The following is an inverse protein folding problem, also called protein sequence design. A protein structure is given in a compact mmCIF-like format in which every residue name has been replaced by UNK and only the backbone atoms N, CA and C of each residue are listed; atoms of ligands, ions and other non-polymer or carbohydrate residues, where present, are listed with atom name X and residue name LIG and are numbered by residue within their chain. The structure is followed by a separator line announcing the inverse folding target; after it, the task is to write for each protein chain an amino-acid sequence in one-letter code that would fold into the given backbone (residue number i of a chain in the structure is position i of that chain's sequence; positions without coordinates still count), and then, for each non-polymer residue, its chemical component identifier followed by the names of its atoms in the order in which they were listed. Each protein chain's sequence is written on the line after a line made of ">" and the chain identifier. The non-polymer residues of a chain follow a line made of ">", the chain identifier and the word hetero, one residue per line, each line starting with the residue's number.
data_IF_200690733888
#
_entry.id   IF_200690733888
#
_cell.length_a   1.000
_cell.length_b   1.000
_cell.length_c   1.000
_cell.angle_alpha   90.00
_cell.angle_beta   90.00
_cell.angle_gamma   90.00
#
_symmetry.space_group_name_H-M   'P 1'
#
loop_
_entity.id
_entity.type
_entity.pdbx_description
1 polymer ?
#
# COMPACT_ATOMS: atom_id res chain seq x y z
N UNK A 1 7.09 -20.33 8.20
CA UNK A 1 5.91 -20.24 7.99
C UNK A 1 5.54 -18.89 7.62
N UNK A 2 5.89 -17.62 8.51
CA UNK A 2 5.46 -16.43 7.31
C UNK A 2 5.50 -16.59 6.33
N UNK A 3 6.84 -16.53 5.73
CA UNK A 3 7.32 -16.75 4.22
C UNK A 3 6.37 -17.50 3.08
N UNK A 4 5.79 -18.75 3.62
CA UNK A 4 5.11 -19.24 2.49
C UNK A 4 4.03 -18.67 2.87
N UNK A 5 3.34 -18.05 3.50
CA UNK A 5 2.16 -17.59 3.49
C UNK A 5 2.33 -16.27 2.81
N UNK A 6 3.58 -15.47 2.83
CA UNK A 6 3.88 -14.61 2.15
C UNK A 6 3.91 -15.35 0.48
N UNK A 7 4.68 -15.92 -0.02
CA UNK A 7 4.73 -16.52 -1.38
C UNK A 7 2.91 -17.02 -1.79
N UNK A 8 2.01 -17.46 -0.97
CA UNK A 8 1.02 -17.83 -1.63
C UNK A 8 0.22 -16.22 -1.74
N UNK A 9 0.25 -15.22 -1.02
CA UNK A 9 -0.49 -14.12 -1.33
C UNK A 9 0.04 -13.37 -2.59
N UNK A 10 1.40 -13.42 -2.62
CA UNK A 10 2.12 -13.09 -3.45
C UNK A 10 1.82 -13.78 -5.00
N UNK A 11 1.72 -15.09 -5.26
CA UNK A 11 1.30 -15.87 -6.06
C UNK A 11 -0.38 -15.57 -6.38
N UNK A 12 -1.25 -15.24 -5.72
CA UNK A 12 -2.70 -15.03 -5.87
C UNK A 12 -2.55 -13.90 -6.81
N UNK A 13 -1.90 -12.64 -5.68
CA UNK A 13 -2.05 -11.54 -7.26
C UNK A 13 -1.64 -11.50 -8.12
N UNK A 14 -0.25 -12.48 -8.31
CA UNK A 14 0.38 -12.48 -9.73
C UNK A 14 -0.30 -13.39 -10.93
N UNK A 15 -1.04 -14.26 -10.14
CA UNK A 15 -2.34 -15.02 -11.00
C UNK A 15 -3.39 -13.83 -11.43
N UNK A 16 -3.86 -13.36 -10.50
CA UNK A 16 -4.77 -11.78 -10.42
C UNK A 16 -4.69 -10.80 -11.96
N UNK A 17 -3.34 -11.00 -11.58
CA UNK A 17 -2.63 -9.91 -12.58
C UNK A 17 -2.65 -10.44 -14.33
N UNK A 18 -2.94 -12.14 -13.91
CA UNK A 18 -2.23 -13.10 -15.18
C UNK A 18 -0.63 -12.96 -15.31
N UNK A 19 0.02 -13.19 -14.88
CA UNK A 19 1.58 -13.23 -14.64
C UNK A 19 1.67 -14.65 -14.41
N UNK A 20 1.13 -15.53 -13.73
CA UNK A 20 1.15 -17.07 -13.68
C UNK A 20 0.18 -17.55 -14.01
N UNK A 21 0.14 -19.09 -14.19
CA UNK A 21 -1.16 -19.49 -14.48
C UNK A 21 -1.88 -20.11 -13.35
N UNK A 22 -3.11 -20.79 -13.61
CA UNK A 22 -3.73 -21.32 -12.25
C UNK A 22 -3.00 -22.64 -11.77
N UNK A 23 -2.53 -23.36 -12.04
CA UNK A 23 -1.47 -24.56 -11.74
C UNK A 23 -0.77 -23.87 -10.78
N UNK A 24 0.00 -22.88 -11.17
CA UNK A 24 1.24 -22.81 -10.13
C UNK A 24 1.05 -21.68 -8.77
N UNK A 25 -0.47 -21.14 -9.13
CA UNK A 25 -0.68 -20.81 -7.64
C UNK A 25 -1.32 -21.95 -6.99
N UNK A 26 -2.21 -22.96 -7.54
CA UNK A 26 -2.41 -23.56 -6.95
C UNK A 26 -1.57 -24.92 -6.13
N UNK A 27 -0.40 -24.90 -6.71
CA UNK A 27 0.72 -25.37 -6.27
C UNK A 27 1.66 -24.83 -4.81
N UNK A 28 1.37 -23.67 -4.91
CA UNK A 28 1.79 -22.59 -3.63
C UNK A 28 0.98 -22.66 -2.73
N UNK A 29 -0.42 -22.98 -2.97
CA UNK A 29 -1.76 -23.29 -2.15
C UNK A 29 -2.02 -24.19 -1.01
N UNK A 30 -1.52 -25.56 -1.89
CA UNK A 30 -1.69 -26.98 -1.77
C UNK A 30 -0.36 -26.68 -0.39
N UNK A 31 0.75 -26.30 -1.10
CA UNK A 31 1.73 -26.24 0.11
C UNK A 31 1.54 -25.70 1.14
N UNK A 32 0.77 -24.67 1.17
CA UNK A 32 0.35 -23.92 3.12
C UNK A 32 -0.51 -24.96 3.41
N UNK A 33 -1.34 -25.64 2.71
CA UNK A 33 -2.87 -26.56 3.40
C UNK A 33 -2.03 -27.63 4.14
N UNK A 34 -0.73 -28.90 3.29
CA UNK A 34 -0.23 -29.30 3.41
C UNK A 34 0.61 -29.08 4.96
N UNK A 35 0.81 -28.00 5.25
CA UNK A 35 1.50 -27.58 6.31
C UNK A 35 0.46 -26.77 7.60
N UNK A 36 -0.58 -26.87 7.38
CA UNK A 36 -1.83 -26.47 8.12
C UNK A 36 -2.00 -24.60 8.27
N UNK A 37 -1.26 -24.06 7.25
CA UNK A 37 -1.19 -23.04 7.47
C UNK A 37 -2.28 -21.92 6.84
N UNK A 38 -2.89 -20.80 7.63
CA UNK A 38 -3.74 -19.83 6.92
C UNK A 38 -3.12 -18.59 6.55
N UNK A 39 -3.94 -18.00 6.00
CA UNK A 39 -3.20 -16.49 5.49
C UNK A 39 -3.93 -15.65 6.48
N UNK A 40 -4.85 -16.26 7.71
CA UNK A 40 -5.23 -15.18 8.78
C UNK A 40 -3.93 -15.40 9.88
N UNK A 41 -2.82 -16.35 9.72
CA UNK A 41 -1.90 -16.38 10.82
C UNK A 41 -0.76 -15.03 10.64
N UNK A 42 -0.61 -14.40 9.20
CA UNK A 42 -0.39 -13.31 9.11
C UNK A 42 -0.82 -11.97 10.28
N UNK A 43 -0.85 -11.83 10.98
CA UNK A 43 -1.10 -10.85 11.86
C UNK A 43 -1.49 -9.40 11.16
N UNK A 44 -0.87 -8.93 10.51
CA UNK A 44 -0.97 -7.86 9.46
C UNK A 44 -1.56 -7.83 8.93
N UNK A 45 -2.74 -8.94 7.85
CA UNK A 45 -3.36 -9.17 7.00
C UNK A 45 -4.67 -9.19 8.16
N UNK A 46 -5.06 -10.02 8.87
CA UNK A 46 -5.76 -9.48 10.01
C UNK A 46 -6.33 -8.43 10.58
N UNK A 47 -5.19 -7.66 10.79
CA UNK A 47 -5.04 -5.95 11.33
C UNK A 47 -5.93 -5.35 9.96
N UNK A 48 -5.15 -5.21 8.64
CA UNK A 48 -5.86 -4.63 7.52
C UNK A 48 -7.00 -4.73 7.14
N UNK A 49 -7.46 -6.11 7.48
CA UNK A 49 -9.08 -6.90 6.96
C UNK A 49 -9.76 -6.07 8.17
N UNK A 50 -9.81 -6.23 9.48
CA UNK A 50 -10.39 -5.73 10.20
C UNK A 50 -10.20 -4.31 10.27
N UNK A 51 -9.68 -3.31 10.13
CA UNK A 51 -9.63 -1.89 9.24
C UNK A 51 -10.65 -1.85 8.01
N UNK A 52 -10.31 -2.80 7.25
CA UNK A 52 -11.39 -2.39 6.13
C UNK A 52 -12.54 -2.92 6.63
N UNK A 53 -13.32 -4.01 7.37
CA UNK A 53 -14.33 -4.11 7.72
C UNK A 53 -15.21 -2.37 8.70
N UNK A 54 -14.46 -2.11 9.35
CA UNK A 54 -14.75 -1.19 10.06
C UNK A 54 -15.09 0.35 8.94
N UNK A 55 -14.19 0.58 8.26
CA UNK A 55 -14.25 1.38 7.63
C UNK A 55 -15.50 1.33 6.46
N UNK A 56 -15.71 -0.11 6.23
CA UNK A 56 -17.55 -0.33 5.45
C UNK A 56 -18.69 -0.48 5.96
N UNK A 57 -18.02 -0.45 7.67
CA UNK A 57 -19.43 -0.51 8.57
C UNK A 57 -19.80 1.06 8.48
N UNK A 58 -18.87 2.36 8.76
CA UNK A 58 -18.86 3.49 8.60
C UNK A 58 -19.58 3.81 7.68
N UNK A 59 -19.40 3.74 6.50
CA UNK A 59 -20.02 4.41 5.12
C UNK A 59 -19.43 2.91 3.92
N UNK A 60 -21.12 2.36 3.50
CA UNK A 60 -20.81 0.84 2.97
C UNK A 60 -21.18 1.60 1.41
N UNK A 61 -21.50 2.67 1.10
CA UNK A 61 -21.61 2.81 -0.30
C UNK A 61 -19.76 3.61 -0.85
N UNK A 62 -18.98 3.53 -0.22
CA UNK A 62 -17.52 3.86 -0.52
C UNK A 62 -16.78 3.11 -0.36
N UNK A 63 -15.52 3.08 -1.42
CA UNK A 63 -14.80 1.49 -1.88
C UNK A 63 -13.72 2.52 -1.31
N UNK A 64 -12.67 1.23 -0.27
CA UNK A 64 -12.50 1.68 0.84
C UNK A 64 -11.09 0.54 -0.04
N UNK A 65 -9.43 0.82 0.70
CA UNK A 65 -8.46 0.44 0.87
C UNK A 65 -8.27 0.47 2.45
N UNK A 66 -7.41 -0.39 2.84
CA UNK A 66 -6.61 -0.15 4.28
C UNK A 66 -5.50 -0.98 3.86
N UNK A 67 -4.45 0.01 5.30
CA UNK A 67 -3.07 -1.24 4.74
C UNK A 67 -2.98 -1.23 6.40
N UNK A 68 -2.10 -2.15 6.97
CA UNK A 68 -1.42 -2.53 8.25
C UNK A 68 0.29 -2.90 8.08
N UNK A 69 0.53 -1.93 9.22
CA UNK A 69 1.93 -2.19 9.42
C UNK A 69 2.45 -2.53 10.94
N UNK A 70 3.57 -3.87 10.72
CA UNK A 70 3.53 -4.24 11.88
C UNK A 70 5.44 -3.85 12.24
N UNK A 71 5.35 -2.75 13.57
CA UNK A 71 5.85 -2.33 13.73
C UNK A 71 7.19 -3.69 14.57
N UNK A 72 8.55 -3.08 15.05
CA UNK A 72 9.28 -3.52 15.52
C UNK A 72 9.22 -4.16 17.10
N UNK A 73 8.26 -3.03 17.49
CA UNK A 73 7.98 -3.48 19.16
C UNK A 73 6.65 -4.34 19.17
N UNK A 74 6.05 -4.63 18.07
CA UNK A 74 4.71 -5.28 17.85
C UNK A 74 3.41 -4.69 17.49
N UNK A 75 4.15 -3.41 17.55
CA UNK A 75 2.81 -2.62 17.71
C UNK A 75 2.22 -2.51 16.06
N UNK A 76 0.46 -2.37 16.04
CA UNK A 76 0.32 -2.38 14.70
C UNK A 76 -0.36 -1.21 14.77
N UNK A 77 -0.10 -0.65 13.27
CA UNK A 77 -0.77 0.66 12.35
C UNK A 77 -1.15 0.36 11.24
N UNK A 78 -2.26 0.96 11.26
CA UNK A 78 -3.34 0.78 9.98
C UNK A 78 -2.99 2.43 9.46
N UNK A 79 -3.34 2.32 8.20
CA UNK A 79 -3.94 3.52 7.04
C UNK A 79 -5.18 3.23 6.16
N UNK A 80 -5.86 4.10 6.12
CA UNK A 80 -7.11 4.04 4.87
C UNK A 80 -6.95 4.82 3.89
N UNK A 81 -7.24 5.13 2.42
CA UNK A 81 -7.34 6.01 1.77
C UNK A 81 -8.01 7.12 1.86
N UNK A 82 -7.77 8.28 1.39
CA UNK A 82 -8.54 9.08 1.65
C UNK A 82 -8.96 9.73 0.31
N UNK A 83 -9.24 10.90 -0.38
CA UNK A 83 -9.32 11.82 -1.42
C UNK A 83 -8.02 12.11 -1.31
N UNK A 84 -7.01 12.62 -0.54
CA UNK A 84 -6.23 12.72 -0.64
C UNK A 84 -4.94 11.94 -0.87
N UNK A 85 -4.73 10.86 -0.54
CA UNK A 85 -3.75 9.75 0.03
C UNK A 85 -4.09 8.32 -0.09
N UNK A 86 -3.02 7.39 -0.48
CA UNK A 86 -3.41 6.04 -0.64
C UNK A 86 -3.35 5.36 0.11
N UNK A 87 -3.94 4.08 0.79
CA UNK A 87 -3.74 3.45 1.70
C UNK A 87 -2.39 3.76 2.37
N UNK A 88 -1.76 3.24 1.62
CA UNK A 88 0.11 2.72 1.62
C UNK A 88 0.44 3.58 2.31
N UNK A 89 0.65 5.32 1.37
CA UNK A 89 1.23 6.33 2.18
C UNK A 89 1.06 7.01 3.46
N UNK A 90 -1.09 6.57 3.71
CA UNK A 90 -1.73 6.94 5.11
C UNK A 90 -0.97 5.92 6.36
N UNK A 91 -0.96 4.28 6.00
CA UNK A 91 -0.23 3.75 6.77
C UNK A 91 1.34 4.23 7.14
N UNK A 92 2.21 4.45 6.18
CA UNK A 92 3.89 4.69 6.11
C UNK A 92 4.00 6.28 6.84
N UNK A 93 3.18 6.98 6.61
CA UNK A 93 2.52 8.32 7.93
C UNK A 93 2.47 8.49 8.95
N UNK A 94 1.67 7.45 9.50
CA UNK A 94 1.08 6.83 10.65
C UNK A 94 2.44 6.17 11.46
N UNK A 95 3.01 5.03 10.51
CA UNK A 95 3.96 4.41 11.29
C UNK A 95 5.44 5.24 11.56
N UNK A 96 5.75 6.27 10.59
CA UNK A 96 6.68 7.27 11.16
C UNK A 96 6.83 8.37 12.10
N UNK A 97 5.37 8.76 12.00
CA UNK A 97 4.66 9.70 13.00
C UNK A 97 4.91 9.09 14.53
N UNK A 98 4.38 7.63 14.63
CA UNK A 98 4.25 7.08 15.79
C UNK A 98 5.85 6.51 16.64
N UNK A 99 7.25 6.36 15.26
CA UNK A 99 8.41 6.42 15.66
C UNK A 99 8.90 7.53 16.21
N UNK A 100 8.40 8.69 15.91
CA UNK A 100 8.83 9.84 15.94
C UNK A 100 8.52 10.44 17.32
N UNK A 101 7.19 10.31 17.50
CA UNK A 101 6.71 10.27 18.97
C UNK A 101 5.61 11.29 18.79
N UNK A 102 4.92 11.75 17.89
CA UNK A 102 3.67 12.74 17.24
C UNK A 102 2.89 12.25 17.35
N UNK A 103 1.45 12.74 17.98
CA UNK A 103 0.24 12.32 17.68
C UNK A 103 -0.60 12.00 16.58
N UNK A 104 -1.69 11.68 16.40
CA UNK A 104 -2.41 10.94 15.03
C UNK A 104 -3.05 12.00 14.73
N UNK A 105 -3.40 13.05 15.51
CA UNK A 105 -4.27 14.65 14.96
C UNK A 105 -3.34 15.28 14.29
N UNK A 106 -1.82 15.83 14.00
CA UNK A 106 -0.98 15.72 13.74
C UNK A 106 -0.66 15.89 12.13
N UNK A 107 -1.25 16.90 11.35
CA UNK A 107 -1.17 16.43 9.83
C UNK A 107 0.32 17.22 9.63
N UNK A 108 1.05 16.34 9.12
CA UNK A 108 2.89 16.68 8.55
C UNK A 108 2.19 16.94 7.53
N UNK A 109 1.53 16.76 6.16
CA UNK A 109 1.75 17.78 5.21
C UNK A 109 0.64 18.59 5.23
N UNK A 110 1.09 19.58 4.65
CA UNK A 110 0.20 20.84 4.86
C UNK A 110 -0.31 21.37 3.36
N UNK A 111 -1.86 21.29 3.56
CA UNK A 111 -2.68 21.84 2.40
C UNK A 111 -2.08 22.30 1.14
N UNK A 112 -1.66 23.35 1.35
CA UNK A 112 -0.97 24.49 -0.03
C UNK A 112 0.16 23.86 -0.33
N UNK A 113 0.95 22.86 -0.32
CA UNK A 113 1.90 21.73 -1.16
C UNK A 113 1.10 20.06 -1.22
N UNK A 114 0.04 19.81 -0.95
CA UNK A 114 -1.11 18.55 -1.52
C UNK A 114 -1.82 19.01 -2.33
N UNK A 115 -2.28 19.68 -2.30
CA UNK A 115 -3.55 20.48 -3.49
C UNK A 115 -2.49 20.80 -4.69
N UNK A 116 -1.69 20.97 -4.56
CA UNK A 116 -0.70 21.96 -5.98
C UNK A 116 -0.33 20.58 -6.77
N UNK A 117 -0.12 19.81 -6.05
CA UNK A 117 0.27 18.11 -6.87
C UNK A 117 -0.96 17.51 -7.39
N UNK A 118 -2.05 17.38 -6.51
CA UNK A 118 -3.09 16.81 -6.68
C UNK A 118 -3.65 17.66 -8.06
N UNK A 119 -3.64 19.45 -7.94
CA UNK A 119 -4.12 19.67 -9.34
C UNK A 119 -3.22 19.60 -10.63
N UNK A 120 -1.87 19.48 -10.09
CA UNK A 120 -0.97 18.91 -11.16
C UNK A 120 -1.31 17.90 -12.18
N UNK A 121 -1.56 16.74 -11.48
CA UNK A 121 -2.33 15.45 -11.87
C UNK A 121 -3.51 15.57 -12.45
N UNK A 122 -4.33 16.25 -11.78
CA UNK A 122 -5.36 16.62 -12.51
C UNK A 122 -5.68 17.26 -14.01
N UNK A 123 -5.21 18.74 -14.17
CA UNK A 123 -5.78 19.81 -15.07
C UNK A 123 -4.43 19.52 -16.07
N UNK A 124 -3.05 19.27 -15.55
CA UNK A 124 -1.80 19.21 -16.30
C UNK A 124 -1.51 17.22 -17.28
N UNK A 125 -2.07 16.40 -16.16
CA UNK A 125 -1.74 15.09 -16.56
C UNK A 125 -3.19 14.53 -16.95
N UNK A 126 -4.34 14.95 -16.88
CA UNK A 126 -5.40 14.67 -16.69
C UNK A 126 -5.59 13.33 -16.52
N UNK A 127 -5.45 13.04 -15.02
CA UNK A 127 -5.00 12.15 -14.61
C UNK A 127 -6.20 11.72 -14.04
N UNK A 128 -6.64 10.20 -14.06
CA UNK A 128 -8.05 10.31 -13.17
C UNK A 128 -7.99 9.58 -11.93
N UNK A 129 -6.94 9.22 -11.74
CA UNK A 129 -6.16 9.05 -10.23
C UNK A 129 -5.84 10.42 -9.55
N UNK A 130 -6.17 11.36 -8.96
CA UNK A 130 -5.71 12.24 -8.08
C UNK A 130 -5.12 12.28 -6.81
N UNK A 131 -5.45 11.15 -6.18
CA UNK A 131 -4.80 10.69 -5.00
C UNK A 131 -3.19 10.77 -5.23
N UNK A 132 -2.51 11.44 -3.63
CA UNK A 132 -1.04 11.16 -3.94
C UNK A 132 -0.57 9.49 -3.37
N UNK A 133 0.13 9.13 -4.44
CA UNK A 133 1.53 8.24 -4.13
C UNK A 133 2.07 7.71 -2.70
N UNK A 134 2.62 7.21 -2.82
CA UNK A 134 3.19 7.30 -1.62
C UNK A 134 4.67 7.64 -2.24
N UNK A 135 5.20 7.39 -2.78
CA UNK A 135 6.75 8.26 -3.47
C UNK A 135 5.79 10.39 -3.38
N UNK A 136 5.24 10.31 -3.97
CA UNK A 136 4.60 11.81 -4.02
C UNK A 136 4.25 12.52 -2.44
N UNK A 137 3.85 11.52 -1.22
CA UNK A 137 3.87 11.58 -0.38
C UNK A 137 4.74 11.92 0.47
N UNK A 138 5.34 11.57 0.04
CA UNK A 138 7.22 10.83 0.83
C UNK A 138 7.80 12.69 0.57
N UNK A 139 7.68 12.99 -1.13
CA UNK A 139 8.43 14.34 -1.81
C UNK A 139 7.52 15.34 -0.55
N UNK A 140 6.19 15.56 -0.78
CA UNK A 140 5.21 16.30 0.33
C UNK A 140 6.16 16.64 1.61
N UNK A 141 5.84 15.64 2.09
CA UNK A 141 6.52 14.95 3.30
C UNK A 141 8.22 16.08 3.12
N UNK A 142 8.46 16.08 2.63
CA UNK A 142 9.80 16.51 2.82
C UNK A 142 10.61 18.07 2.49
N UNK A 143 9.26 18.69 1.57
CA UNK A 143 9.14 19.63 1.81
C UNK A 143 8.47 20.32 2.96
N UNK A 144 8.31 19.95 3.27
CA UNK A 144 6.81 20.09 4.54
C UNK A 144 8.06 20.16 5.50
N UNK A 145 9.06 19.21 5.64
CA UNK A 145 10.01 19.50 6.73
C UNK A 145 10.93 20.66 6.29
N UNK A 146 11.37 21.36 5.51
CA UNK A 146 12.18 22.51 5.75
C UNK A 146 11.86 23.31 6.49
N UNK A 147 10.93 23.49 6.51
CA UNK A 147 10.22 24.60 7.95
C UNK A 147 9.32 23.90 8.79
N UNK A 148 8.83 22.40 9.19
CA UNK A 148 8.65 22.21 10.29
C UNK A 148 8.86 20.73 10.92
N UNK A 149 9.68 20.67 12.28
CA UNK A 149 10.14 20.46 12.84
C UNK A 149 9.61 18.86 13.17
N UNK A 150 8.38 19.09 13.25
CA UNK A 150 7.68 17.42 13.21
C UNK A 150 7.96 16.95 12.15
N UNK A 151 7.49 17.57 10.72
CA UNK A 151 7.70 16.72 9.22
C UNK A 151 9.33 16.22 9.49
N UNK A 152 9.98 17.07 9.61
CA UNK A 152 11.47 16.37 9.47
C UNK A 152 11.76 15.39 10.50
N UNK A 153 11.75 15.40 11.81
CA UNK A 153 11.43 14.53 12.97
C UNK A 153 10.26 12.94 12.15
N UNK A 154 10.01 13.48 11.15
CA UNK A 154 9.15 12.21 10.97
C UNK A 154 9.51 11.49 10.11
N UNK A 155 10.39 11.97 9.20
CA UNK A 155 10.97 11.22 7.62
C UNK A 155 12.36 11.20 8.14
N UNK A 156 13.09 11.74 9.08
CA UNK A 156 14.66 11.03 9.94
C UNK A 156 13.74 9.35 10.63
N UNK A 157 13.19 9.22 10.66
CA UNK A 157 12.07 8.23 11.14
C UNK A 157 11.72 7.05 10.20
N UNK A 158 11.93 6.91 8.46
CA UNK A 158 11.32 6.48 7.77
C UNK A 158 12.19 5.08 8.00
N UNK A 159 13.49 4.94 8.19
CA UNK A 159 14.86 3.65 8.04
C UNK A 159 13.77 2.78 8.48
N UNK A 160 13.25 2.93 9.95
CA UNK A 160 12.50 2.41 11.17
C UNK A 160 11.77 1.33 10.92
N UNK A 161 11.19 2.06 9.23
CA UNK A 161 10.55 0.70 8.58
C UNK A 161 10.92 -0.44 7.72
N UNK A 162 12.15 -0.56 7.88
CA UNK A 162 13.14 -1.79 7.24
C UNK A 162 12.72 -3.01 7.72
N UNK A 163 12.63 -3.78 7.62
CA UNK A 163 12.43 -5.23 8.17
C UNK A 163 10.07 -5.50 8.70
N UNK A 164 9.78 -4.50 8.50
CA UNK A 164 8.33 -4.43 8.84
C UNK A 164 7.51 -4.91 8.44
N UNK A 165 6.67 -5.97 8.53
CA UNK A 165 5.84 -6.61 8.02
C UNK A 165 4.30 -5.91 7.65
N UNK A 166 3.87 -5.89 6.22
CA UNK A 166 2.53 -5.16 6.27
C UNK A 166 1.67 -5.87 5.18
N UNK A 167 0.67 -5.65 5.44
CA UNK A 167 -0.12 -6.12 4.52
C UNK A 167 -1.54 -4.86 3.72
N UNK A 168 -1.84 -5.06 2.60
CA UNK A 168 -2.90 -4.24 1.57
C UNK A 168 -4.07 -5.25 1.18
N UNK A 169 -5.06 -4.60 1.77
CA UNK A 169 -6.44 -5.55 1.42
C UNK A 169 -6.62 -5.26 0.10
N UNK A 170 -5.89 -4.55 -1.00
CA UNK A 170 -5.75 -4.42 -2.27
C UNK A 170 -4.59 -4.69 -2.73
N UNK A 171 -4.37 -4.76 -4.06
CA UNK A 171 -3.31 -4.88 -4.93
C UNK A 171 -2.78 -3.37 -5.36
N UNK A 172 -1.35 -3.44 -4.94
CA UNK A 172 -0.80 -1.78 -4.90
C UNK A 172 -0.45 -1.68 -6.16
N UNK A 173 -0.28 -0.38 -6.76
CA UNK A 173 0.21 0.13 -8.06
C UNK A 173 1.46 0.10 -7.72
N UNK A 174 1.76 -0.05 -9.41
CA UNK A 174 3.66 -0.38 -9.48
C UNK A 174 4.40 0.37 -8.26
N UNK A 175 4.07 1.97 -8.63
CA UNK A 175 5.11 2.86 -7.95
C UNK A 175 5.10 2.21 -6.20
N UNK A 176 3.91 2.06 -5.57
CA UNK A 176 3.82 2.07 -4.53
C UNK A 176 4.20 0.83 -3.98
N UNK A 177 4.65 -0.03 -4.96
CA UNK A 177 5.11 -1.89 -4.54
C UNK A 177 6.16 -1.28 -5.07
N UNK A 178 7.41 -0.74 -5.73
CA UNK A 178 8.48 -0.65 -5.86
C UNK A 178 9.24 0.32 -4.58
N UNK A 179 8.60 0.95 -4.14
CA UNK A 179 8.55 1.99 -3.09
C UNK A 179 8.79 0.96 -1.66
N UNK A 180 7.62 0.42 -1.76
CA UNK A 180 7.94 0.22 -0.05
C UNK A 180 8.71 -1.42 -0.16
N UNK A 181 9.16 -1.80 -1.33
CA UNK A 181 10.60 -2.81 -1.28
C UNK A 181 11.24 -2.31 -1.08
N UNK A 182 11.97 -0.38 -1.70
CA UNK A 182 13.20 0.08 -1.90
C UNK A 182 13.14 0.79 0.22
N UNK A 183 11.71 0.94 0.51
CA UNK A 183 12.15 0.96 2.12
C UNK A 183 12.49 -0.59 3.04
N UNK A 184 12.66 -1.42 2.21
CA UNK A 184 12.79 -3.03 2.62
C UNK A 184 11.60 -3.68 3.69
N UNK A 185 10.73 -3.17 3.33
CA UNK A 185 9.13 -3.71 3.96
C UNK A 185 8.46 -5.15 3.73
N UNK A 186 8.58 -5.71 4.07
CA UNK A 186 7.70 -7.27 4.07
C UNK A 186 6.19 -7.11 3.51
N UNK A 187 6.13 -6.07 1.94
CA UNK A 187 4.66 -6.17 1.75
C UNK A 187 3.81 -7.46 1.35
N UNK A 188 2.39 -7.39 1.52
CA UNK A 188 1.82 -8.14 0.98
C UNK A 188 0.33 -8.19 0.72
N UNK A 189 -0.60 -8.93 -0.49
CA UNK A 189 -1.55 -7.75 -0.57
C UNK A 189 -2.78 -8.64 -0.90
N UNK A 190 -4.17 -8.68 -0.25
CA UNK A 190 -5.18 -9.37 -1.20
C UNK A 190 -5.07 -9.47 -2.38
N UNK A 191 -5.33 -10.37 -3.32
CA UNK A 191 -5.60 -10.21 -5.11
C UNK A 191 -7.24 -9.62 -5.09
N UNK A 192 -7.54 -8.63 -4.65
CA UNK A 192 -8.38 -7.03 -4.90
C UNK A 192 -7.92 -6.02 -5.65
N UNK A 193 -8.37 -5.61 -6.96
CA UNK A 193 -8.16 -4.60 -7.40
C UNK A 193 -8.61 -3.13 -6.74
N UNK A 194 -8.32 -2.13 -6.64
CA UNK A 194 -7.97 -1.22 -5.83
C UNK A 194 -9.52 -0.57 -6.27
N UNK A 195 -10.21 -0.88 -7.62
CA UNK A 195 -11.07 -0.32 -8.51
C UNK A 195 -12.08 -0.94 -8.93
N UNK A 196 -13.22 -0.76 -9.41
CA UNK A 196 -14.20 -1.54 -9.98
C UNK A 196 -13.69 -0.86 -11.72
N UNK A 197 -12.90 0.09 -12.01
CA UNK A 197 -12.37 0.77 -12.98
C UNK A 197 -11.74 -0.17 -13.94
N UNK A 198 -12.35 -1.01 -14.97
CA UNK A 198 -11.32 -1.62 -15.65
C UNK A 198 -10.08 -0.74 -16.32
N UNK A 199 -10.36 0.39 -16.89
CA UNK A 199 -9.23 1.37 -17.12
C UNK A 199 -8.14 1.20 -16.37
N UNK A 200 -8.99 1.35 -15.01
CA UNK A 200 -7.49 1.42 -13.54
C UNK A 200 -6.03 -0.14 -14.14
N UNK A 201 -7.43 -1.02 -13.80
CA UNK A 201 -7.07 -2.48 -13.86
C UNK A 201 -6.19 -2.52 -14.87
N UNK A 202 -6.64 -1.84 -16.19
CA UNK A 202 -5.76 -2.27 -17.47
C UNK A 202 -4.08 -1.58 -17.52
N UNK A 203 -3.95 -0.89 -16.68
CA UNK A 203 -2.91 -0.09 -16.31
C UNK A 203 -2.37 -0.80 -15.75
N UNK A 204 -2.36 -1.51 -14.78
CA UNK A 204 -1.85 -2.65 -13.55
C UNK A 204 -1.66 -3.75 -14.79
N UNK A 205 -2.18 -4.29 -15.64
CA UNK A 205 -2.08 -5.66 -16.22
C UNK A 205 -0.85 -5.18 -17.86
N UNK A 206 -1.09 -4.12 -18.22
CA UNK A 206 -0.02 -3.79 -19.33
C UNK A 206 1.40 -3.64 -19.44
N UNK A 207 1.77 -4.80 -18.99
CA UNK A 207 3.21 -4.48 -19.58
C UNK A 207 3.70 -5.99 -20.32
N UNK A 208 3.05 -6.03 -21.30
CA UNK A 208 3.14 -7.25 -22.39
C UNK A 208 3.79 -6.08 -23.49
N UNK A 209 4.77 -6.87 -23.96
CA UNK A 209 5.52 -5.42 -25.23
C UNK A 209 4.37 -5.32 -26.55
N UNK A 210 4.37 -4.45 -26.44
CA UNK A 210 3.86 -4.15 -27.74
C UNK A 210 4.22 -5.12 -28.91
N UNK A 211 3.24 -5.91 -30.24
CA UNK A 211 3.77 -6.16 -31.00
C UNK A 211 4.51 -5.74 -31.91
N UNK A 212 5.04 -4.27 -32.03
CA UNK A 212 5.81 -3.85 -32.84
C UNK A 212 7.07 -3.79 -32.41
N UNK A 213 7.58 -4.56 -31.44
CA UNK A 213 8.50 -5.02 -30.84
C UNK A 213 9.15 -6.37 -30.96
N UNK A 214 8.43 -7.23 -32.15
CA UNK A 214 8.90 -8.22 -32.54
C UNK A 214 9.26 -8.38 -33.71
N UNK A 215 10.34 -7.28 -34.34
CA UNK A 215 11.40 -7.22 -35.39
C UNK A 215 12.44 -8.25 -35.55
#
# INVERSE_FOLDING_TARGET
>A
KQEIIRRVLNAACDYKKGYIDKDTYQRAKLIMEELQLKETDRRVLRAARERLEKLKAEDPNEFYSAVAIELDDGTMITGKGSQTMCAAASAILNAIKYHAGIADEVHLIAPEIAEPIMNLKSINFKSKNVTLNCEEVLIALSICAVTDERAKRAIDNLYKLKGSQAHSTSILGKTDDQLVRKLGMDMTCDSVFPTENLYYNDCLLYTSPSPRDRG
#
